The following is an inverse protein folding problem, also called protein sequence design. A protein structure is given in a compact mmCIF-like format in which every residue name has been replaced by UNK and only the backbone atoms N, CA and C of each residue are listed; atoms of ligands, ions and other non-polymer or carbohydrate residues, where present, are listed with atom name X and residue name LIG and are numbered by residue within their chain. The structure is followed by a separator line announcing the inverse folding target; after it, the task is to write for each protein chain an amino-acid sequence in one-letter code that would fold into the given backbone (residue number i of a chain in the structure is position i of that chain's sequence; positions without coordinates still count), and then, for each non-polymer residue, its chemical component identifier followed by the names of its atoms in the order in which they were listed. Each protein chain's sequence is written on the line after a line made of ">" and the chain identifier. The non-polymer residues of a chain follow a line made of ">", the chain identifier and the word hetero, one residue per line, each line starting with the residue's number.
data_IF_304932786245
#
_entry.id   IF_304932786245
#
_cell.length_a   1.000
_cell.length_b   1.000
_cell.length_c   1.000
_cell.angle_alpha   90.00
_cell.angle_beta   90.00
_cell.angle_gamma   90.00
#
_symmetry.space_group_name_H-M   'P 1'
#
loop_
_entity.id
_entity.type
_entity.pdbx_description
1 polymer ?
#
# COMPACT_ATOMS: atom_id res chain seq x y z
N UNK A 1 20.57 -15.46 26.47
CA UNK A 1 19.67 -16.32 25.98
C UNK A 1 18.42 -15.05 24.53
N UNK A 2 18.66 -13.99 24.12
CA UNK A 2 17.95 -12.86 23.70
C UNK A 2 18.42 -12.68 22.13
N UNK A 3 19.82 -12.98 21.99
CA UNK A 3 20.21 -12.29 20.49
C UNK A 3 19.79 -13.28 19.25
N UNK A 4 19.40 -14.45 19.15
CA UNK A 4 18.75 -15.16 18.64
C UNK A 4 17.42 -14.74 18.13
N UNK A 5 16.97 -14.33 19.00
CA UNK A 5 15.47 -13.79 18.92
C UNK A 5 15.61 -12.92 18.13
N UNK A 6 16.10 -11.73 18.54
CA UNK A 6 15.90 -10.71 17.54
C UNK A 6 16.66 -10.95 16.48
N UNK A 7 17.71 -11.59 15.95
CA UNK A 7 17.97 -11.62 14.97
C UNK A 7 17.05 -12.48 14.12
N UNK A 8 16.24 -13.61 14.59
CA UNK A 8 15.10 -14.22 13.57
C UNK A 8 14.18 -13.11 13.46
N UNK A 9 13.92 -12.38 14.45
CA UNK A 9 12.55 -11.35 13.75
C UNK A 9 13.09 -10.27 12.68
N UNK A 10 14.27 -9.65 13.02
CA UNK A 10 14.91 -8.92 12.33
C UNK A 10 15.04 -9.98 10.58
N UNK A 11 15.22 -10.41 10.80
CA UNK A 11 14.96 -11.65 9.74
C UNK A 11 13.81 -12.28 8.74
N UNK A 12 12.55 -12.25 9.35
CA UNK A 12 11.67 -12.19 9.13
C UNK A 12 11.30 -10.55 8.66
N UNK A 13 11.30 -9.69 9.58
CA UNK A 13 10.98 -8.32 8.61
C UNK A 13 11.71 -7.92 7.52
N UNK A 14 12.58 -8.52 7.67
CA UNK A 14 13.62 -7.97 6.27
C UNK A 14 12.81 -8.93 5.01
N UNK A 15 12.10 -9.75 4.97
CA UNK A 15 12.15 -11.17 4.41
C UNK A 15 10.73 -10.45 4.00
N UNK A 16 9.93 -9.75 5.22
CA UNK A 16 8.47 -9.48 4.59
C UNK A 16 8.36 -7.95 3.61
N UNK A 17 9.73 -7.02 4.04
CA UNK A 17 9.47 -5.80 3.71
C UNK A 17 10.04 -6.10 2.15
N UNK A 18 11.16 -7.44 1.67
CA UNK A 18 11.76 -7.70 0.74
C UNK A 18 10.48 -8.30 -0.26
N UNK A 19 9.79 -8.64 -0.21
CA UNK A 19 8.26 -9.47 -0.91
C UNK A 19 7.59 -8.32 -0.98
N UNK A 20 7.43 -7.42 -0.11
CA UNK A 20 6.23 -6.79 -0.13
C UNK A 20 6.45 -5.48 -1.43
N UNK A 21 8.37 -5.05 -1.00
CA UNK A 21 9.10 -4.39 -2.18
C UNK A 21 8.86 -4.73 -4.01
N UNK A 22 9.21 -5.95 -3.63
CA UNK A 22 9.26 -6.92 -5.24
C UNK A 22 7.69 -7.02 -5.76
N UNK A 23 6.51 -7.23 -4.58
CA UNK A 23 5.14 -7.13 -4.94
C UNK A 23 5.07 -6.13 -5.99
N UNK A 24 4.90 -4.93 -5.11
CA UNK A 24 4.75 -3.35 -5.42
C UNK A 24 5.30 -3.30 -6.63
N UNK A 25 6.77 -4.02 -7.47
CA UNK A 25 7.98 -3.14 -8.26
C UNK A 25 7.34 -4.01 -9.25
N UNK A 26 6.94 -5.21 -9.33
CA UNK A 26 6.63 -6.27 -9.84
C UNK A 26 5.30 -5.84 -10.40
N UNK A 27 4.40 -5.47 -9.70
CA UNK A 27 3.29 -4.75 -10.22
C UNK A 27 3.03 -3.77 -10.69
N UNK A 28 3.73 -3.09 -10.83
CA UNK A 28 4.26 -1.65 -11.40
C UNK A 28 4.95 -1.89 -12.96
N UNK A 29 5.80 -3.23 -12.88
CA UNK A 29 6.67 -2.65 -14.26
C UNK A 29 5.88 -3.69 -15.17
N UNK A 30 5.19 -4.87 -14.77
CA UNK A 30 4.09 -5.23 -15.33
C UNK A 30 3.16 -4.77 -15.93
N UNK A 31 2.53 -4.05 -15.32
CA UNK A 31 1.57 -2.96 -15.58
C UNK A 31 1.91 -1.70 -16.75
N UNK A 32 3.06 -1.13 -16.34
CA UNK A 32 3.76 -0.67 -17.44
C UNK A 32 4.21 -1.19 -19.09
N UNK A 33 4.79 -2.39 -18.38
CA UNK A 33 5.37 -3.13 -19.55
C UNK A 33 3.71 -3.42 -20.70
N UNK A 34 2.92 -3.68 -20.12
CA UNK A 34 1.03 -4.11 -20.72
C UNK A 34 1.16 -3.02 -21.33
N UNK A 35 0.90 -1.47 -20.42
CA UNK A 35 0.53 -0.38 -21.54
C UNK A 35 1.12 -0.32 -22.41
N UNK A 36 2.56 0.16 -22.39
CA UNK A 36 3.48 0.58 -23.45
C UNK A 36 3.25 -0.59 -24.66
N UNK A 37 3.00 -2.24 -24.53
CA UNK A 37 2.82 -3.31 -25.50
C UNK A 37 1.44 -2.95 -25.69
N UNK A 38 -0.08 -2.01 -25.79
CA UNK A 38 -0.90 -1.88 -25.90
C UNK A 38 -1.47 -0.64 -26.80
N UNK A 39 -0.09 0.35 -26.64
CA UNK A 39 -0.36 1.63 -26.70
C UNK A 39 -0.93 1.96 -27.98
N UNK A 40 -0.61 1.07 -29.47
CA UNK A 40 -0.80 1.21 -30.72
C UNK A 40 -2.33 0.09 -30.93
N UNK A 41 -2.59 0.01 -30.35
CA UNK A 41 -4.32 -1.27 -30.64
C UNK A 41 -5.44 -1.30 -30.29
N UNK A 42 -5.61 -0.07 -29.31
CA UNK A 42 -6.92 0.42 -28.83
C UNK A 42 -7.55 1.29 -28.37
N UNK A 43 -8.63 1.70 -28.17
CA UNK A 43 -9.37 3.04 -27.89
C UNK A 43 -8.97 3.30 -26.47
N UNK A 44 -8.51 4.76 -25.74
CA UNK A 44 -7.92 4.91 -24.89
C UNK A 44 -8.20 4.70 -23.80
N UNK A 45 -9.46 5.01 -23.70
CA UNK A 45 -10.99 5.15 -22.29
C UNK A 45 -10.64 3.66 -21.62
N UNK A 46 -10.80 2.87 -22.31
CA UNK A 46 -10.69 1.50 -21.43
C UNK A 46 -9.80 0.62 -21.14
N UNK A 47 -8.42 0.53 -21.82
CA UNK A 47 -7.30 0.47 -21.69
C UNK A 47 -6.39 0.98 -20.22
N UNK A 48 -7.01 2.43 -20.00
CA UNK A 48 -6.42 3.12 -19.04
C UNK A 48 -7.40 2.75 -17.50
N UNK A 49 -8.38 2.75 -17.34
CA UNK A 49 -9.41 1.76 -16.69
C UNK A 49 -8.76 0.12 -16.43
N UNK A 50 -8.73 -0.71 -17.07
CA UNK A 50 -7.88 -1.93 -16.79
C UNK A 50 -6.48 -1.84 -16.37
N UNK A 51 -6.06 -0.97 -16.96
CA UNK A 51 -4.75 -0.94 -16.50
C UNK A 51 -4.42 0.06 -14.91
N UNK A 52 -4.96 0.78 -14.57
CA UNK A 52 -5.56 1.42 -13.29
C UNK A 52 -5.82 0.39 -12.26
N UNK A 53 -6.73 -0.77 -12.83
CA UNK A 53 -7.48 -1.77 -11.48
C UNK A 53 -6.30 -2.60 -11.55
N UNK A 54 -5.67 -3.35 -12.40
CA UNK A 54 -4.61 -4.25 -12.03
C UNK A 54 -2.89 -3.55 -11.37
N UNK A 55 -2.65 -2.02 -11.39
CA UNK A 55 -1.68 -1.43 -10.94
C UNK A 55 -2.13 -1.34 -9.45
N UNK A 56 -3.46 -0.70 -9.32
CA UNK A 56 -3.80 -0.78 -7.55
C UNK A 56 -3.77 -2.28 -6.96
N UNK A 57 -4.55 -2.92 -7.47
CA UNK A 57 -4.23 -4.52 -7.08
C UNK A 57 -3.12 -4.78 -6.47
N UNK A 58 -2.37 -4.64 -7.66
CA UNK A 58 -0.96 -4.85 -7.12
C UNK A 58 -0.30 -4.33 -5.99
N UNK A 59 -0.62 -3.09 -5.93
CA UNK A 59 -0.14 -1.96 -4.79
C UNK A 59 -0.66 -2.26 -3.41
N UNK A 60 -2.03 -2.79 -3.04
CA UNK A 60 -2.56 -2.97 -2.29
C UNK A 60 -2.03 -4.33 -1.64
N UNK A 61 -2.08 -5.72 -2.48
CA UNK A 61 -1.17 -6.49 -2.39
C UNK A 61 0.11 -6.15 -1.44
N UNK A 62 1.16 -5.58 -1.68
CA UNK A 62 2.06 -5.27 -1.44
C UNK A 62 2.77 -4.51 -0.04
N UNK A 63 1.03 -3.78 -0.59
CA UNK A 63 1.44 -2.78 0.83
C UNK A 63 0.46 -3.92 2.12
N UNK A 64 0.02 -5.15 2.17
CA UNK A 64 -0.32 -5.97 2.90
C UNK A 64 0.79 -6.27 3.83
N UNK A 65 1.80 -6.73 2.97
CA UNK A 65 3.06 -7.24 3.43
C UNK A 65 4.08 -6.52 4.04
N UNK A 66 3.87 -5.17 3.55
CA UNK A 66 4.00 -3.67 3.86
C UNK A 66 3.65 -3.86 5.62
N UNK A 67 2.63 -3.59 5.94
CA UNK A 67 1.86 -3.69 6.76
C UNK A 67 2.12 -4.36 8.40
N UNK A 68 2.20 -6.12 7.98
CA UNK A 68 2.57 -7.12 8.40
C UNK A 68 4.07 -6.67 9.37
N UNK A 69 5.32 -6.85 8.29
CA UNK A 69 6.62 -6.06 8.57
C UNK A 69 6.41 -4.99 9.57
N UNK A 70 5.91 -4.42 9.70
CA UNK A 70 5.88 -2.93 10.65
C UNK A 70 5.26 -3.07 11.94
N UNK A 71 4.47 -3.99 11.88
CA UNK A 71 3.81 -4.42 13.02
C UNK A 71 4.49 -5.02 13.49
N UNK A 72 5.44 -6.30 12.65
CA UNK A 72 6.58 -6.86 13.83
C UNK A 72 7.49 -5.94 14.24
N UNK A 73 7.94 -4.77 13.47
CA UNK A 73 8.77 -4.00 13.90
C UNK A 73 8.58 -3.07 14.99
N UNK A 74 7.71 -2.93 15.22
CA UNK A 74 6.99 -2.12 16.33
C UNK A 74 7.21 -3.09 17.28
N UNK A 75 6.31 -4.37 17.83
CA UNK A 75 6.37 -5.32 18.84
C UNK A 75 7.77 -5.54 19.17
N UNK A 76 8.64 -5.83 18.46
CA UNK A 76 9.96 -6.76 18.48
C UNK A 76 11.21 -5.49 19.38
N UNK A 77 10.85 -4.07 19.43
CA UNK A 77 11.95 -3.38 20.03
C UNK A 77 11.48 -3.26 21.53
N UNK A 78 12.63 -3.32 22.48
CA UNK A 78 12.56 -2.92 23.82
C UNK A 78 12.34 -1.19 23.62
N UNK A 79 11.32 -1.26 24.45
CA UNK A 79 10.96 0.48 24.19
C UNK A 79 11.69 1.24 24.99
N UNK A 80 12.49 2.17 24.50
CA UNK A 80 12.98 3.60 25.48
C UNK A 80 12.18 5.13 24.76
N UNK A 81 12.04 5.74 25.38
CA UNK A 81 11.05 7.13 25.13
C UNK A 81 11.96 7.27 23.99
N UNK A 82 12.59 7.52 23.12
CA UNK A 82 13.44 7.79 21.83
C UNK A 82 12.91 6.74 20.78
N UNK A 83 13.33 5.72 20.95
CA UNK A 83 12.24 4.76 20.13
C UNK A 83 10.72 4.43 20.05
N UNK A 84 10.32 5.06 21.07
CA UNK A 84 8.56 5.19 21.00
C UNK A 84 8.10 6.12 20.09
N UNK A 85 8.97 7.39 20.02
CA UNK A 85 8.78 8.53 19.34
C UNK A 85 8.95 8.64 17.88
N UNK A 86 10.42 7.72 17.54
CA UNK A 86 10.59 7.62 16.15
C UNK A 86 9.81 6.21 15.30
N UNK A 87 9.27 5.38 16.30
CA UNK A 87 8.26 4.58 15.60
C UNK A 87 6.83 5.20 15.61
N UNK A 88 6.38 5.96 16.46
CA UNK A 88 5.17 6.72 16.52
C UNK A 88 5.34 7.58 14.96
N UNK A 89 6.40 8.28 15.09
CA UNK A 89 6.51 9.04 13.61
C UNK A 89 6.37 7.88 12.25
N UNK A 90 7.03 6.90 12.54
CA UNK A 90 7.17 6.27 11.13
C UNK A 90 5.52 5.30 10.91
N UNK A 91 4.63 5.13 11.69
CA UNK A 91 3.34 4.67 11.83
C UNK A 91 2.20 6.09 10.89
N UNK A 92 2.85 6.99 11.85
CA UNK A 92 2.29 8.58 10.90
C UNK A 92 2.53 8.65 9.74
N UNK A 93 3.51 8.56 9.77
CA UNK A 93 4.02 8.71 7.97
C UNK A 93 2.97 7.50 6.53
N UNK A 94 3.52 6.37 6.97
CA UNK A 94 3.03 4.85 6.56
C UNK A 94 1.78 5.50 6.66
N UNK A 95 1.04 5.73 7.70
CA UNK A 95 -0.89 5.36 7.65
C UNK A 95 -1.08 7.00 6.31
N UNK A 96 -0.65 7.93 6.65
CA UNK A 96 -1.16 8.92 5.81
C UNK A 96 -0.35 9.34 4.30
N UNK A 97 1.12 8.18 4.25
CA UNK A 97 1.28 8.10 2.23
C UNK A 97 0.34 7.08 1.88
N UNK A 98 -0.53 5.76 2.69
CA UNK A 98 -1.53 4.84 2.50
C UNK A 98 -2.53 5.26 1.43
N UNK A 99 -3.01 6.47 3.24
CA UNK A 99 -4.08 6.92 2.70
C UNK A 99 -4.56 8.23 1.55
N UNK A 100 -3.58 9.04 1.46
CA UNK A 100 -3.29 9.67 0.30
C UNK A 100 -3.49 9.17 -1.07
N UNK A 101 -2.38 8.07 -0.98
CA UNK A 101 -2.57 7.22 -2.35
C UNK A 101 -3.84 7.23 -2.86
N UNK A 102 -4.93 6.31 -1.47
CA UNK A 102 -5.89 5.86 -1.80
C UNK A 102 -6.85 7.05 -2.02
N UNK A 103 -6.79 8.28 -1.78
CA UNK A 103 -7.67 9.45 -1.83
C UNK A 103 -7.47 10.15 -3.32
N UNK A 104 -5.76 9.82 -3.77
CA UNK A 104 -5.81 9.77 -5.75
C UNK A 104 -6.25 8.89 -6.23
N UNK A 105 -6.35 8.06 -5.88
CA UNK A 105 -7.02 6.71 -6.68
C UNK A 105 -8.48 6.78 -7.20
N UNK A 106 -9.10 6.96 -5.99
CA UNK A 106 -10.55 7.15 -5.57
C UNK A 106 -11.30 8.37 -6.37
N UNK A 107 -10.37 9.32 -5.93
CA UNK A 107 -10.77 11.35 -6.15
C UNK A 107 -11.56 11.49 -5.31
N UNK A 108 -12.56 10.92 -4.46
CA UNK A 108 -13.60 10.99 -3.52
C UNK A 108 -13.18 10.69 -2.25
N UNK A 109 -13.36 11.43 -1.13
CA UNK A 109 -13.29 10.79 0.27
C UNK A 109 -14.16 9.74 0.71
N UNK A 110 -13.06 8.84 1.50
CA UNK A 110 -13.67 7.56 1.93
C UNK A 110 -15.60 8.10 2.38
N UNK A 111 -15.56 8.95 3.06
CA UNK A 111 -16.48 9.65 3.74
C UNK A 111 -17.68 10.62 2.72
N UNK A 112 -17.24 10.48 1.51
CA UNK A 112 -18.66 11.05 0.64
C UNK A 112 -19.58 10.30 0.71
N UNK A 113 -20.69 10.74 1.19
CA UNK A 113 -21.91 10.13 1.34
C UNK A 113 -22.49 10.17 -0.33
N UNK A 114 -22.80 8.85 -0.64
CA UNK A 114 -23.87 9.48 -1.76
C UNK A 114 -24.94 9.90 -1.11
N UNK A 115 -25.51 11.33 -1.71
CA UNK A 115 -26.62 12.41 -1.20
C UNK A 115 -27.31 11.79 -2.75
N UNK A 116 -27.59 10.45 -2.14
CA UNK A 116 -28.86 9.96 -3.19
C UNK A 116 -30.43 9.74 -2.79
N UNK A 117 -30.05 11.02 -2.16
CA UNK A 117 -31.63 11.24 -1.82
C UNK A 117 -32.30 12.61 -2.52
N UNK A 118 -32.04 12.37 -3.61
CA UNK A 118 -32.74 13.41 -4.80
C UNK A 118 -34.24 12.87 -5.19
N UNK A 119 -35.19 13.63 -3.69
CA UNK A 119 -36.63 13.62 -5.07
C UNK A 119 -37.16 12.73 -5.66
N UNK A 120 -37.61 11.36 -4.92
CA UNK A 120 -38.85 10.25 -5.46
C UNK A 120 -39.98 11.04 -4.38
N UNK A 121 -40.16 11.66 -3.74
CA UNK A 121 -41.13 12.18 -2.94
C UNK A 121 -41.56 13.93 -2.74
N UNK A 122 -42.07 14.66 -3.70
CA UNK A 122 -43.04 15.66 -3.68
C UNK A 122 -43.05 16.61 -4.70
#
# INVERSE_FOLDING_TARGET
>A
MGDWFFDSINLLVHLLEAVGILVILGGFVYATIIYLLHLGRWTTHHLYLDYRRRSVRGLILGLEFLVAADIIKTVAVEYTMESVIMLAIIIVIRTFLVFALHLEIEGRFPWAYEDKDLNEQE
#
